data_IF_753410197081
#
_entry.id   IF_753410197081
#
_cell.length_a   1.000
_cell.length_b   1.000
_cell.length_c   1.000
_cell.angle_alpha   90.00
_cell.angle_beta   90.00
_cell.angle_gamma   90.00
#
_symmetry.space_group_name_H-M   'P 1'
#
loop_
_entity.id
_entity.type
_entity.pdbx_description
1 polymer ?
#
# COMPACT_ATOMS: atom_id res chain seq x y z
N UNK A 1 -10.98 -11.13 -12.16
CA UNK A 1 -12.26 -10.07 -12.10
C UNK A 1 -12.41 -9.19 -11.18
N UNK A 2 -12.27 -7.73 -11.14
CA UNK A 2 -12.11 -6.60 -10.09
C UNK A 2 -13.98 -6.88 -9.58
N UNK A 3 -14.43 -6.64 -8.30
CA UNK A 3 -15.60 -6.53 -7.97
C UNK A 3 -15.65 -5.65 -7.98
N UNK A 4 -16.95 -4.95 -8.55
CA UNK A 4 -17.60 -3.30 -8.45
C UNK A 4 -18.26 -3.23 -7.11
N UNK A 5 -18.17 -1.90 -7.00
CA UNK A 5 -18.44 -1.43 -5.48
C UNK A 5 -19.83 -1.45 -5.29
N UNK A 6 -21.03 -1.93 -6.17
CA UNK A 6 -21.72 -2.21 -5.82
C UNK A 6 -22.30 -3.99 -5.56
N UNK A 7 -21.17 -5.03 -6.56
CA UNK A 7 -21.12 -6.17 -5.91
C UNK A 7 -20.68 -6.28 -4.96
N UNK A 8 -19.17 -5.76 -4.50
CA UNK A 8 -18.72 -5.86 -3.25
C UNK A 8 -19.25 -5.38 -1.89
N UNK A 9 -20.33 -4.53 -2.18
CA UNK A 9 -21.46 -4.04 -1.23
C UNK A 9 -22.76 -5.50 -1.04
N UNK A 10 -23.28 -6.11 -1.98
CA UNK A 10 -24.17 -6.60 -1.62
C UNK A 10 -23.25 -8.32 -1.00
N UNK A 11 -21.82 -8.50 -1.75
CA UNK A 11 -20.92 -9.69 -1.08
C UNK A 11 -21.16 -9.43 0.52
N UNK A 12 -21.36 -8.25 0.63
CA UNK A 12 -20.57 -7.74 2.54
C UNK A 12 -22.12 -8.03 3.21
N UNK A 13 -23.02 -7.37 2.27
CA UNK A 13 -24.88 -7.57 2.90
C UNK A 13 -24.79 -9.18 3.32
N UNK A 14 -24.60 -10.03 2.39
CA UNK A 14 -24.98 -11.41 2.47
C UNK A 14 -24.00 -12.12 3.46
N UNK A 15 -23.15 -11.34 4.16
CA UNK A 15 -22.10 -12.14 5.07
C UNK A 15 -22.93 -11.99 6.66
N UNK A 16 -24.15 -10.82 6.33
CA UNK A 16 -25.11 -9.89 7.44
C UNK A 16 -23.34 -9.85 8.47
N UNK A 17 -22.62 -9.45 7.92
CA UNK A 17 -21.47 -8.43 9.24
C UNK A 17 -22.33 -7.34 9.48
N UNK A 18 -22.50 -7.49 11.43
CA UNK A 18 -23.07 -6.38 12.34
C UNK A 18 -22.33 -5.44 12.12
N UNK A 19 -21.04 -5.35 11.49
CA UNK A 19 -20.16 -4.30 11.19
C UNK A 19 -19.53 -3.27 9.83
N UNK A 20 -19.23 -2.17 9.99
CA UNK A 20 -19.06 -1.63 8.50
C UNK A 20 -17.85 -2.07 8.00
N UNK A 21 -17.34 -2.26 6.91
CA UNK A 21 -16.30 -2.93 6.35
C UNK A 21 -14.94 -1.53 6.48
N UNK A 22 -14.16 -1.93 6.56
CA UNK A 22 -12.82 -0.66 6.93
C UNK A 22 -12.51 -0.14 5.34
N UNK A 23 -12.04 0.97 5.15
CA UNK A 23 -11.79 1.58 3.95
C UNK A 23 -10.37 0.99 3.42
N UNK A 24 -9.53 0.54 4.64
CA UNK A 24 -8.32 -0.20 4.06
C UNK A 24 -8.73 -1.48 3.05
N UNK A 25 -9.87 -2.28 3.57
CA UNK A 25 -9.94 -3.48 2.75
C UNK A 25 -10.97 -3.12 1.51
N UNK A 26 -11.61 -2.34 1.33
CA UNK A 26 -11.94 -1.79 0.12
C UNK A 26 -10.64 -1.45 -0.96
N UNK A 27 -9.75 -0.54 -0.40
CA UNK A 27 -8.65 -0.22 -0.92
C UNK A 27 -8.04 -1.24 -1.58
N UNK A 28 -8.05 -2.14 -0.68
CA UNK A 28 -6.79 -3.88 -0.61
C UNK A 28 -7.93 -4.56 -1.80
N UNK A 29 -9.26 -4.78 -1.83
CA UNK A 29 -9.77 -5.60 -2.50
C UNK A 29 -9.99 -5.26 -4.00
N UNK A 30 -9.40 -3.73 -4.28
CA UNK A 30 -9.57 -2.97 -5.48
C UNK A 30 -8.25 -2.91 -6.58
N UNK A 31 -7.66 -3.75 -5.89
CA UNK A 31 -6.13 -4.01 -6.52
C UNK A 31 -6.12 -4.70 -7.59
N UNK A 32 -5.65 -4.24 -8.42
CA UNK A 32 -5.11 -4.80 -9.61
C UNK A 32 -4.46 -6.47 -9.88
N UNK A 33 -3.49 -6.76 -8.87
CA UNK A 33 -3.07 -7.88 -8.39
C UNK A 33 -3.87 -8.41 -7.42
N UNK A 34 -4.86 -8.10 -6.77
CA UNK A 34 -5.39 -9.03 -6.44
C UNK A 34 -6.59 -10.11 -7.32
N UNK A 35 -6.14 -10.77 -8.30
CA UNK A 35 -6.91 -11.77 -8.70
C UNK A 35 -6.49 -13.37 -8.33
N UNK A 36 -5.18 -13.42 -8.47
CA UNK A 36 -4.86 -15.34 -7.73
C UNK A 36 -4.07 -15.31 -6.52
N UNK A 37 -4.16 -15.73 -6.23
CA UNK A 37 -2.97 -16.19 -4.75
C UNK A 37 -3.91 -17.46 -3.96
N UNK A 38 -3.48 -16.57 -2.56
CA UNK A 38 -3.39 -16.80 -0.97
C UNK A 38 -4.25 -15.91 -0.30
N UNK A 39 -4.97 -15.72 0.52
CA UNK A 39 -4.95 -14.74 1.57
C UNK A 39 -5.21 -15.69 3.41
N UNK A 40 -5.08 -14.88 3.74
CA UNK A 40 -4.79 -14.82 6.05
C UNK A 40 -6.14 -14.31 5.98
N UNK A 41 -6.88 -14.82 6.65
CA UNK A 41 -7.87 -14.09 7.73
C UNK A 41 -6.90 -13.91 9.05
N UNK A 42 -6.98 -13.44 9.95
CA UNK A 42 -6.70 -12.45 11.14
C UNK A 42 -7.55 -12.21 12.11
N UNK A 43 -7.56 -13.01 13.37
CA UNK A 43 -8.14 -12.44 14.36
C UNK A 43 -7.71 -11.83 15.77
N UNK A 44 -7.83 -11.20 16.36
CA UNK A 44 -6.84 -11.02 17.60
C UNK A 44 -5.63 -10.82 16.87
N UNK A 45 -4.70 -11.84 17.32
CA UNK A 45 -3.18 -11.79 17.71
C UNK A 45 -2.73 -13.25 17.00
N UNK A 46 -4.15 -13.78 16.01
CA UNK A 46 -3.74 -15.36 15.57
C UNK A 46 -4.35 -15.01 14.25
N UNK A 47 -4.13 -15.97 13.08
CA UNK A 47 -4.46 -16.25 11.57
C UNK A 47 -5.40 -17.67 12.22
N UNK A 48 -6.80 -16.97 12.05
CA UNK A 48 -8.05 -18.08 11.90
C UNK A 48 -8.22 -19.04 10.81
N UNK A 49 -7.48 -18.26 9.98
CA UNK A 49 -8.09 -19.17 8.40
C UNK A 49 -7.44 -18.81 7.45
N UNK A 50 -6.79 -20.03 5.99
CA UNK A 50 -5.96 -19.51 5.46
C UNK A 50 -6.63 -20.08 3.96
N UNK A 51 -6.68 -19.39 2.86
CA UNK A 51 -7.29 -20.01 2.07
C UNK A 51 -6.49 -19.74 0.57
N UNK A 52 -7.22 -20.39 -0.91
CA UNK A 52 -6.62 -20.19 -1.69
C UNK A 52 -7.99 -19.57 -3.16
N UNK A 53 -7.52 -18.98 -4.14
CA UNK A 53 -8.64 -19.06 -5.05
C UNK A 53 -7.77 -17.80 -6.16
N UNK A 54 -8.42 -17.74 -7.32
CA UNK A 54 -8.45 -17.19 -8.61
C UNK A 54 -9.76 -16.20 -8.47
N UNK A 55 -9.94 -15.98 -7.86
CA UNK A 55 -11.20 -14.71 -7.32
C UNK A 55 -10.98 -14.38 -5.79
N UNK A 56 -9.23 -13.89 -5.49
CA UNK A 56 -9.10 -13.31 -4.01
C UNK A 56 -10.39 -12.39 -3.15
N UNK A 57 -10.78 -11.46 -4.06
CA UNK A 57 -11.70 -10.57 -3.77
C UNK A 57 -12.94 -11.22 -3.11
N UNK A 58 -13.27 -12.08 -3.83
CA UNK A 58 -15.02 -12.89 -3.81
C UNK A 58 -14.53 -14.23 -2.62
N UNK A 59 -13.80 -14.30 -2.96
CA UNK A 59 -13.61 -16.13 -2.19
C UNK A 59 -13.27 -15.48 -0.68
N UNK A 60 -12.26 -14.51 -0.26
CA UNK A 60 -11.83 -14.16 0.87
C UNK A 60 -12.88 -13.35 2.04
N UNK A 61 -13.79 -12.95 1.16
CA UNK A 61 -15.09 -12.29 1.90
C UNK A 61 -16.13 -13.73 2.14
N UNK A 62 -16.64 -14.35 1.63
CA UNK A 62 -17.13 -15.57 1.48
C UNK A 62 -16.73 -16.58 2.49
N UNK A 63 -15.04 -16.56 2.70
CA UNK A 63 -14.16 -17.41 3.85
C UNK A 63 -14.17 -16.38 5.23
N UNK A 64 -14.61 -15.19 4.99
CA UNK A 64 -14.42 -14.19 6.46
C UNK A 64 -15.77 -14.83 7.21
N UNK A 65 -16.61 -14.68 6.32
CA UNK A 65 -18.74 -14.94 6.36
C UNK A 65 -18.44 -16.06 6.98
N UNK A 66 -18.14 -17.36 6.94
CA UNK A 66 -18.23 -18.01 7.46
C UNK A 66 -17.28 -18.64 8.73
N UNK A 67 -16.02 -17.96 8.91
CA UNK A 67 -14.97 -17.89 9.96
C UNK A 67 -15.48 -16.74 11.34
N UNK A 68 -15.65 -15.99 10.69
CA UNK A 68 -16.58 -14.70 11.51
C UNK A 68 -17.86 -15.26 12.20
N UNK A 69 -18.87 -16.18 12.21
CA UNK A 69 -19.76 -16.32 13.17
C UNK A 69 -19.55 -17.47 14.07
N UNK A 70 -18.70 -18.04 13.71
CA UNK A 70 -18.09 -19.47 14.24
C UNK A 70 -16.81 -19.00 15.77
N UNK A 71 -16.53 -17.56 15.58
CA UNK A 71 -15.46 -16.92 16.53
C UNK A 71 -16.72 -16.48 17.83
N UNK A 72 -16.60 -16.90 19.02
CA UNK A 72 -17.60 -16.05 19.99
C UNK A 72 -17.91 -14.89 20.28
N UNK A 73 -16.50 -13.81 20.07
CA UNK A 73 -15.92 -12.83 20.66
C UNK A 73 -15.86 -12.02 19.09
N UNK A 74 -16.90 -11.60 18.51
CA UNK A 74 -16.69 -11.13 17.08
C UNK A 74 -16.54 -9.49 17.32
N UNK A 75 -16.34 -9.42 18.20
CA UNK A 75 -15.92 -7.53 18.62
C UNK A 75 -14.45 -7.75 18.62
N UNK A 76 -13.23 -8.98 18.59
CA UNK A 76 -12.32 -8.56 18.36
C UNK A 76 -11.40 -7.77 17.25
N UNK A 77 -10.76 -7.57 17.21
CA UNK A 77 -10.16 -6.68 15.63
C UNK A 77 -9.75 -7.76 14.45
N UNK A 78 -10.02 -8.23 13.56
CA UNK A 78 -9.91 -8.94 12.58
C UNK A 78 -9.12 -8.31 11.13
N UNK A 79 -8.27 -8.39 10.72
CA UNK A 79 -7.48 -8.37 9.07
C UNK A 79 -7.45 -9.36 8.67
N UNK A 80 -7.50 -8.96 7.49
CA UNK A 80 -6.68 -9.95 5.83
C UNK A 80 -5.65 -9.39 5.14
N UNK A 81 -5.02 -10.46 4.71
CA UNK A 81 -3.59 -10.21 4.32
C UNK A 81 -3.15 -10.96 3.10
N UNK A 82 -3.47 -10.15 1.51
CA UNK A 82 -3.22 -11.55 0.58
C UNK A 82 -1.98 -11.18 -0.09
N UNK A 83 -1.84 -12.43 -0.94
CA UNK A 83 -0.39 -13.15 -1.42
C UNK A 83 -0.06 -13.51 -2.74
N UNK A 84 0.07 -12.86 -3.81
CA UNK A 84 -0.56 -13.36 -5.18
C UNK A 84 0.09 -14.38 -5.67
N UNK A 85 -0.39 -15.06 -6.48
CA UNK A 85 0.50 -16.07 -7.22
C UNK A 85 -0.26 -16.47 -8.47
N UNK A 86 0.78 -17.26 -9.32
CA UNK A 86 0.17 -17.89 -10.20
C UNK A 86 -0.51 -19.37 -9.96
N UNK A 87 -1.46 -19.56 -10.97
CA UNK A 87 -2.62 -20.96 -10.46
C UNK A 87 -1.34 -21.91 -9.51
N UNK A 88 -0.35 -22.44 -10.32
CA UNK A 88 0.55 -23.40 -10.41
C UNK A 88 1.43 -22.96 -9.01
N UNK A 89 1.21 -22.00 -8.44
CA UNK A 89 1.78 -22.08 -6.98
C UNK A 89 1.31 -21.70 -5.93
N UNK A 90 -0.12 -21.80 -5.95
CA UNK A 90 -0.98 -21.63 -5.09
C UNK A 90 -1.19 -22.53 -4.12
N UNK A 91 -1.16 -24.18 -4.38
CA UNK A 91 -1.12 -25.01 -3.87
C UNK A 91 0.00 -25.50 -2.60
N UNK A 92 1.20 -24.73 -3.23
CA UNK A 92 2.48 -25.16 -2.47
C UNK A 92 2.73 -24.09 -0.94
N UNK A 93 1.77 -22.87 -1.79
CA UNK A 93 2.15 -21.98 -0.48
C UNK A 93 1.17 -21.62 0.40
N UNK A 94 -0.10 -22.21 0.16
CA UNK A 94 -1.17 -22.27 0.95
C UNK A 94 -1.07 -23.32 1.63
N UNK A 95 -0.46 -24.53 1.69
CA UNK A 95 -0.35 -25.73 2.09
C UNK A 95 1.02 -25.66 2.96
N UNK A 96 2.29 -25.11 2.66
CA UNK A 96 3.04 -23.90 3.44
C UNK A 96 2.43 -23.69 4.91
N UNK A 97 1.65 -22.32 4.27
CA UNK A 97 1.39 -21.44 5.49
C UNK A 97 0.02 -22.22 6.34
N UNK A 98 -0.89 -22.89 5.96
CA UNK A 98 -1.22 -23.81 6.89
C UNK A 98 -0.80 -24.72 7.60
N UNK A 99 0.45 -25.05 7.03
CA UNK A 99 1.55 -26.01 8.46
C UNK A 99 2.03 -24.63 8.90
N UNK A 100 2.61 -23.56 9.11
CA UNK A 100 3.51 -22.89 9.50
C UNK A 100 2.66 -22.17 10.97
N UNK A 101 0.96 -21.53 10.46
CA UNK A 101 0.15 -21.70 11.16
C UNK A 101 -0.76 -21.97 12.26
N UNK A 102 -1.06 -23.41 11.49
CA UNK A 102 -1.56 -24.33 11.93
C UNK A 102 -3.18 -23.88 11.83
N UNK A 103 -4.00 -22.86 11.62
CA UNK A 103 -5.39 -22.01 11.51
C UNK A 103 -6.53 -23.02 12.46
N UNK A 104 -7.58 -22.55 13.17
CA UNK A 104 -8.36 -23.17 13.57
C UNK A 104 -8.95 -23.68 12.82
N UNK A 105 -9.75 -22.91 11.76
CA UNK A 105 -10.60 -23.09 10.45
C UNK A 105 -10.30 -23.79 9.25
N UNK A 106 -8.99 -24.23 9.27
CA UNK A 106 -8.73 -24.84 8.39
C UNK A 106 -8.69 -26.80 8.72
N UNK A 107 -9.63 -27.32 8.37
CA UNK A 107 -10.21 -28.54 8.24
C UNK A 107 -8.71 -29.75 8.20
N UNK A 108 -8.12 -29.17 7.44
CA UNK A 108 -6.27 -30.50 7.76
C UNK A 108 -5.30 -29.91 7.75
N UNK A 109 -4.35 -30.13 7.89
CA UNK A 109 -2.99 -29.47 7.94
C UNK A 109 -2.53 -30.40 6.99
N UNK A 110 -1.86 -30.02 5.89
CA UNK A 110 -0.92 -30.71 4.75
C UNK A 110 -0.14 -31.50 5.25
N UNK A 111 0.04 -32.37 4.77
CA UNK A 111 1.54 -33.56 4.97
C UNK A 111 2.76 -32.98 4.54
N UNK A 112 3.62 -33.13 5.20
CA UNK A 112 5.06 -32.70 4.64
C UNK A 112 5.59 -33.02 3.46
N UNK A 113 5.12 -33.93 2.85
CA UNK A 113 5.32 -34.57 1.71
C UNK A 113 4.42 -33.96 0.14
N UNK A 114 3.55 -32.82 0.61
CA UNK A 114 2.63 -31.75 0.03
C UNK A 114 2.91 -30.75 -0.17
N UNK A 115 4.20 -30.59 0.43
CA UNK A 115 4.76 -28.68 0.20
C UNK A 115 6.36 -28.71 0.18
N UNK A 116 6.80 -27.96 -0.14
CA UNK A 116 8.44 -27.58 -0.17
C UNK A 116 8.85 -26.65 1.05
N UNK A 117 7.07 -26.44 1.81
CA UNK A 117 7.72 -24.85 2.77
C UNK A 117 7.43 -23.71 2.47
N UNK A 118 7.49 -23.21 1.03
CA UNK A 118 7.72 -21.89 0.29
C UNK A 118 6.75 -21.34 0.80
N UNK A 119 6.90 -20.18 1.59
CA UNK A 119 6.16 -19.80 2.88
C UNK A 119 5.51 -18.31 1.38
N UNK A 120 4.25 -17.67 1.55
CA UNK A 120 3.55 -16.98 0.67
C UNK A 120 3.99 -15.60 1.02
N UNK A 121 4.29 -14.81 0.35
CA UNK A 121 5.21 -13.20 0.50
C UNK A 121 3.96 -12.22 0.13
N UNK A 122 3.30 -11.44 1.30
CA UNK A 122 2.24 -10.57 1.76
C UNK A 122 2.52 -9.50 1.15
N UNK A 123 2.30 -9.56 -0.12
CA UNK A 123 1.89 -8.31 -1.36
C UNK A 123 0.69 -6.83 0.05
N UNK A 124 -0.25 -6.94 0.53
CA UNK A 124 -0.71 -6.36 1.59
C UNK A 124 -1.67 -7.32 2.29
N UNK A 125 -2.02 -6.21 3.44
CA UNK A 125 -2.73 -6.40 4.79
C UNK A 125 -3.51 -4.89 4.57
N UNK A 126 -5.20 -5.34 5.25
CA UNK A 126 -6.13 -4.50 5.22
C UNK A 126 -6.66 -4.77 7.08
N UNK A 127 -7.06 -3.84 7.62
CA UNK A 127 -7.97 -4.18 8.94
C UNK A 127 -9.37 -4.58 7.86
N UNK A 128 -10.67 -5.01 8.58
CA UNK A 128 -11.85 -5.68 8.20
C UNK A 128 -12.72 -4.79 8.59
N UNK A 129 -13.08 -4.40 9.90
CA UNK A 129 -14.03 -3.36 10.10
C UNK A 129 -13.41 -2.38 10.76
N UNK A 130 -14.67 -1.27 10.28
CA UNK A 130 -14.15 0.60 10.91
C UNK A 130 -14.14 0.35 11.91
N UNK A 131 -14.94 0.03 12.90
CA UNK A 131 -15.03 0.01 14.47
C UNK A 131 -13.78 -0.73 14.89
N UNK A 132 -12.93 -1.11 14.61
CA UNK A 132 -11.83 -1.68 15.35
C UNK A 132 -10.65 -0.44 15.89
N UNK A 133 -10.92 0.50 15.41
CA UNK A 133 -10.18 1.67 15.24
C UNK A 133 -9.82 2.39 16.86
N UNK A 134 -10.44 1.57 17.91
CA UNK A 134 -10.40 1.82 19.14
C UNK A 134 -9.83 0.22 20.28
N UNK A 135 -9.16 0.03 20.13
CA UNK A 135 -7.83 -0.68 21.56
C UNK A 135 -6.41 -0.14 21.52
N UNK A 136 -6.15 -0.30 20.48
CA UNK A 136 -4.33 0.31 20.42
C UNK A 136 -3.78 1.85 21.03
N UNK A 137 -5.06 2.70 20.49
CA UNK A 137 -4.63 3.95 20.93
C UNK A 137 -5.14 4.34 22.37
N UNK A 138 -5.84 3.94 23.27
CA UNK A 138 -6.18 4.12 24.99
C UNK A 138 -4.94 3.54 25.90
N UNK A 139 -4.18 2.94 25.58
CA UNK A 139 -3.39 1.74 26.66
C UNK A 139 -1.99 2.90 26.21
N UNK A 140 -1.66 3.08 24.87
CA UNK A 140 -0.41 3.67 24.86
C UNK A 140 0.09 5.05 25.13
N UNK A 141 -1.12 5.65 25.43
CA UNK A 141 -0.85 6.88 26.17
C UNK A 141 -0.57 7.53 27.42
N UNK A 142 0.04 6.44 28.08
CA UNK A 142 0.50 6.98 29.16
C UNK A 142 1.65 7.07 29.76
N UNK A 143 2.61 5.88 28.86
CA UNK A 143 4.04 6.21 28.82
C UNK A 143 4.66 5.97 28.01
N UNK A 144 5.75 6.85 27.84
CA UNK A 144 6.61 7.70 26.89
C UNK A 144 6.36 8.88 25.92
N UNK A 145 6.81 10.09 25.86
CA UNK A 145 7.07 10.99 24.56
C UNK A 145 7.25 9.82 23.65
N UNK A 146 5.90 9.48 22.82
CA UNK A 146 6.41 9.03 21.42
C UNK A 146 6.77 10.05 20.67
N UNK A 147 8.07 10.04 20.10
CA UNK A 147 8.34 11.08 18.76
C UNK A 147 7.19 10.13 17.84
N UNK A 148 6.30 11.50 17.28
CA UNK A 148 5.54 10.94 16.14
C UNK A 148 6.59 10.39 15.22
N UNK A 149 6.13 9.07 14.11
CA UNK A 149 6.95 9.06 13.02
C UNK A 149 7.10 10.01 11.96
N UNK A 150 8.34 10.53 11.88
CA UNK A 150 8.56 11.48 11.14
C UNK A 150 7.98 11.13 9.38
N UNK A 151 6.89 11.83 9.08
CA UNK A 151 5.98 12.03 7.60
C UNK A 151 6.01 13.07 6.91
N UNK A 152 6.66 12.67 5.57
CA UNK A 152 7.14 14.11 4.53
C UNK A 152 5.73 13.72 3.54
N UNK A 153 4.99 14.73 3.70
CA UNK A 153 3.77 14.55 2.23
C UNK A 153 4.44 15.68 1.23
N UNK A 154 4.16 15.04 0.34
CA UNK A 154 4.63 15.95 -1.04
C UNK A 154 3.25 15.80 -1.86
N UNK A 155 3.34 16.76 -2.64
CA UNK A 155 2.34 17.09 -3.49
C UNK A 155 2.61 17.05 -4.69
N UNK A 156 1.35 16.50 -5.73
CA UNK A 156 1.63 16.95 -7.16
C UNK A 156 0.44 17.12 -7.90
N UNK A 157 0.23 18.21 -8.92
CA UNK A 157 -1.17 18.34 -9.07
C UNK A 157 -1.20 17.88 -10.69
N UNK A 158 -2.22 16.97 -10.96
CA UNK A 158 -2.22 16.04 -12.63
C UNK A 158 -3.82 16.21 -12.89
N UNK A 159 -3.63 16.64 -14.33
CA UNK A 159 -5.33 17.46 -14.45
C UNK A 159 -6.21 17.56 -13.83
N UNK A 160 -6.06 18.99 -12.66
CA UNK A 160 -6.30 19.36 -11.96
C UNK A 160 -6.56 18.77 -10.47
N UNK A 161 -6.43 17.67 -10.39
CA UNK A 161 -5.91 16.47 -8.84
C UNK A 161 -5.10 16.73 -8.18
N UNK A 162 -5.20 16.97 -7.43
CA UNK A 162 -3.99 16.88 -5.92
C UNK A 162 -3.32 15.20 -5.74
N UNK A 163 -2.83 15.00 -6.37
CA UNK A 163 -1.89 13.30 -5.73
C UNK A 163 -1.23 13.73 -4.48
N UNK A 164 -1.31 13.45 -3.31
CA UNK A 164 -0.33 12.94 -2.21
C UNK A 164 0.51 11.82 -2.20
N UNK A 165 1.72 12.32 -2.10
CA UNK A 165 2.74 11.33 -1.71
C UNK A 165 3.07 11.41 0.08
N UNK A 166 2.65 10.25 0.92
CA UNK A 166 3.06 10.13 1.85
C UNK A 166 4.47 9.26 2.14
N UNK A 167 5.75 9.57 2.26
CA UNK A 167 6.69 8.91 3.03
C UNK A 167 6.60 8.46 4.19
N UNK A 168 7.09 7.64 4.59
CA UNK A 168 7.03 6.78 5.64
C UNK A 168 8.07 5.80 6.21
N UNK A 169 9.07 5.98 7.13
CA UNK A 169 10.15 5.57 7.72
C UNK A 169 9.38 4.56 8.20
N UNK A 170 9.73 2.88 8.17
CA UNK A 170 9.46 1.44 8.95
C UNK A 170 10.09 1.91 10.04
N UNK A 171 9.29 1.35 11.24
CA UNK A 171 9.66 1.35 12.64
C UNK A 171 10.72 -0.44 12.48
N UNK A 172 10.55 -1.20 11.81
CA UNK A 172 10.92 -2.25 11.95
C UNK A 172 12.02 -2.54 12.38
N UNK A 173 12.65 -3.15 13.47
CA UNK A 173 14.57 -3.19 13.65
C UNK A 173 14.82 -4.67 13.00
N UNK A 174 16.06 -3.60 12.35
CA UNK A 174 16.88 -4.43 11.31
C UNK A 174 16.61 -3.96 9.67
N UNK A 175 15.50 -3.34 9.28
CA UNK A 175 15.68 -2.73 8.23
C UNK A 175 15.03 -1.36 7.69
N UNK A 176 15.71 -0.59 7.59
CA UNK A 176 15.28 0.68 7.11
C UNK A 176 14.71 0.96 5.69
N UNK A 177 13.52 0.64 5.77
CA UNK A 177 12.27 1.01 4.55
C UNK A 177 11.91 2.17 4.44
N UNK A 178 11.94 2.92 3.00
CA UNK A 178 10.75 4.27 2.99
C UNK A 178 9.79 3.49 2.28
N UNK A 179 8.38 3.82 2.47
CA UNK A 179 7.26 3.81 1.92
C UNK A 179 6.49 4.66 1.28
N UNK A 180 6.47 4.65 0.16
CA UNK A 180 5.51 5.73 -0.51
C UNK A 180 4.12 5.23 -0.47
N UNK A 181 2.60 6.18 0.02
CA UNK A 181 1.71 5.96 0.21
C UNK A 181 0.90 6.80 -0.46
N UNK A 182 0.27 6.98 -1.77
CA UNK A 182 -0.33 7.58 -2.47
C UNK A 182 -1.83 8.17 -2.27
N UNK A 183 -2.39 9.07 -2.02
CA UNK A 183 -3.93 9.23 -1.97
C UNK A 183 -4.25 10.34 -3.02
N UNK A 184 -5.04 10.20 -3.71
CA UNK A 184 -5.39 11.35 -4.36
C UNK A 184 -6.95 11.77 -4.02
N UNK A 185 -6.48 13.71 -3.50
CA UNK A 185 -7.36 14.23 -2.36
C UNK A 185 -7.69 15.46 -3.80
N UNK A 186 -9.10 15.16 -4.21
CA UNK A 186 -9.72 16.37 -4.76
C UNK A 186 -11.19 15.76 -5.03
N UNK A 187 -12.05 14.81 -4.63
CA UNK A 187 -13.44 14.63 -4.72
C UNK A 187 -13.83 15.87 -4.31
N UNK A 188 -13.72 16.24 -3.36
CA UNK A 188 -14.97 17.27 -2.68
C UNK A 188 -14.82 18.80 -3.43
N UNK A 189 -13.68 19.05 -3.90
CA UNK A 189 -13.25 20.11 -4.66
C UNK A 189 -13.87 20.14 -6.05
N UNK A 190 -14.16 19.03 -6.83
CA UNK A 190 -14.63 18.97 -8.07
C UNK A 190 -15.90 18.75 -7.94
N UNK A 191 -16.89 18.49 -6.76
CA UNK A 191 -18.16 18.37 -6.69
C UNK A 191 -18.56 19.86 -5.99
N UNK A 192 -17.94 20.64 -5.30
CA UNK A 192 -17.84 21.74 -4.56
C UNK A 192 -17.82 22.78 -5.85
N UNK A 193 -16.97 22.45 -6.94
CA UNK A 193 -16.78 23.39 -8.39
C UNK A 193 -18.10 22.73 -9.36
N UNK A 194 -18.95 22.52 -8.82
CA UNK A 194 -19.91 21.63 -10.17
C UNK A 194 -19.85 21.37 -11.75
N UNK A 195 -18.53 20.90 -11.20
CA UNK A 195 -17.81 20.38 -12.76
C UNK A 195 -18.16 18.90 -13.28
N UNK A 196 -18.26 18.43 -12.38
CA UNK A 196 -18.89 16.76 -12.01
C UNK A 196 -20.26 16.39 -12.04
N UNK A 197 -20.88 15.58 -12.44
CA UNK A 197 -22.57 15.50 -11.84
C UNK A 197 -22.91 14.42 -10.94
N UNK A 198 -22.02 14.06 -10.34
CA UNK A 198 -22.10 13.29 -9.14
C UNK A 198 -20.62 12.58 -8.65
N UNK A 199 -20.62 11.99 -6.87
CA UNK A 199 -19.75 11.22 -6.69
C UNK A 199 -18.76 10.36 -7.04
N UNK A 200 -19.53 9.57 -7.65
CA UNK A 200 -18.66 8.71 -8.25
C UNK A 200 -17.76 9.19 -9.82
N UNK A 201 -18.77 9.63 -10.05
CA UNK A 201 -17.84 10.13 -11.62
C UNK A 201 -16.73 11.27 -11.10
N UNK A 202 -17.20 11.73 -10.18
CA UNK A 202 -15.68 12.73 -9.57
C UNK A 202 -14.39 11.64 -8.93
N UNK A 203 -15.08 10.69 -8.07
CA UNK A 203 -13.79 9.61 -8.05
C UNK A 203 -12.63 9.19 -9.26
N UNK A 204 -13.81 8.37 -9.87
CA UNK A 204 -13.68 7.52 -11.07
C UNK A 204 -12.69 8.65 -11.77
N UNK A 205 -12.82 9.56 -12.30
CA UNK A 205 -12.03 10.52 -12.74
C UNK A 205 -10.18 11.01 -12.27
N UNK A 206 -10.61 11.02 -10.68
CA UNK A 206 -9.79 10.95 -10.09
C UNK A 206 -8.60 10.30 -9.78
N UNK A 207 -9.11 8.83 -10.16
CA UNK A 207 -8.49 7.90 -9.85
C UNK A 207 -7.64 7.76 -11.50
N UNK A 208 -8.23 7.27 -12.48
CA UNK A 208 -7.91 7.51 -13.82
C UNK A 208 -6.59 8.82 -13.98
N UNK A 209 -6.57 9.93 -13.43
CA UNK A 209 -6.31 10.79 -13.38
C UNK A 209 -4.64 10.47 -12.94
N UNK A 210 -4.56 9.64 -11.44
CA UNK A 210 -3.75 9.33 -10.76
C UNK A 210 -3.06 7.98 -11.50
N UNK A 211 -3.75 7.10 -12.00
CA UNK A 211 -3.31 5.82 -12.80
C UNK A 211 -2.31 6.31 -14.33
N UNK A 212 -3.11 7.25 -14.85
CA UNK A 212 -2.01 8.03 -16.04
C UNK A 212 -0.89 8.41 -15.24
N UNK A 213 -1.20 9.53 -14.15
CA UNK A 213 0.45 10.08 -13.45
C UNK A 213 1.24 8.79 -13.12
N UNK A 214 0.28 7.73 -12.38
CA UNK A 214 1.54 6.83 -12.13
C UNK A 214 2.22 6.06 -13.31
N UNK A 215 1.70 5.88 -14.83
CA UNK A 215 1.61 4.99 -15.71
C UNK A 215 2.79 5.90 -16.45
N UNK A 216 3.17 6.68 -15.83
CA UNK A 216 4.95 8.10 -16.55
C UNK A 216 5.83 7.36 -16.22
N UNK A 217 6.96 7.15 -16.97
CA UNK A 217 8.30 6.49 -16.69
C UNK A 217 8.70 7.49 -15.44
N UNK A 218 8.42 8.43 -16.04
CA UNK A 218 9.28 9.67 -14.84
C UNK A 218 7.89 10.36 -14.38
N UNK A 219 7.80 10.50 -12.87
CA UNK A 219 6.14 10.51 -12.52
C UNK A 219 6.44 11.85 -11.55
N UNK A 220 7.62 11.97 -11.40
CA UNK A 220 7.79 13.18 -10.44
C UNK A 220 8.49 14.53 -11.05
N UNK A 221 9.07 15.62 -10.67
CA UNK A 221 9.87 16.56 -10.67
C UNK A 221 11.39 16.08 -10.82
N UNK A 222 11.26 15.44 -9.80
CA UNK A 222 12.70 14.40 -10.19
C UNK A 222 12.70 13.15 -9.83
N UNK A 223 13.12 12.46 -10.62
CA UNK A 223 13.28 10.85 -10.11
C UNK A 223 14.13 10.43 -10.13
N UNK A 224 14.24 9.25 -9.09
CA UNK A 224 15.31 8.52 -8.49
C UNK A 224 14.94 7.35 -8.86
N UNK A 225 15.60 6.78 -10.16
CA UNK A 225 15.63 5.73 -10.50
C UNK A 225 16.23 4.16 -9.85
N UNK A 226 15.92 3.40 -10.19
CA UNK A 226 16.28 2.05 -9.63
C UNK A 226 18.24 1.56 -10.15
N UNK A 227 18.27 2.11 -11.08
CA UNK A 227 19.93 2.19 -11.76
C UNK A 227 20.65 2.83 -10.83
N UNK A 228 20.51 4.21 -9.94
CA UNK A 228 21.02 4.70 -9.28
C UNK A 228 20.95 6.46 -10.22
N UNK A 229 20.29 6.13 -11.33
CA UNK A 229 20.02 7.69 -11.76
C UNK A 229 19.32 8.77 -12.04
N UNK A 230 19.30 9.83 -11.45
CA UNK A 230 18.54 10.77 -11.30
C UNK A 230 18.12 11.80 -12.70
N UNK A 231 16.88 11.83 -12.99
CA UNK A 231 16.58 12.06 -14.25
C UNK A 231 15.17 13.11 -14.13
N UNK A 232 15.29 14.45 -14.88
CA UNK A 232 13.86 15.13 -14.11
C UNK A 232 12.67 14.33 -15.03
N UNK A 233 11.62 15.18 -14.87
CA UNK A 233 10.30 14.39 -15.80
C UNK A 233 10.37 14.43 -17.08
N UNK A 234 11.06 15.42 -17.30
CA UNK A 234 11.14 14.90 -18.89
C UNK A 234 12.41 14.07 -19.46
N UNK A 235 12.68 13.74 -18.47
CA UNK A 235 13.91 12.42 -18.83
C UNK A 235 15.15 13.18 -19.01
N UNK A 236 15.20 14.93 -18.75
CA UNK A 236 16.73 15.43 -18.70
C UNK A 236 17.73 14.45 -17.02
N UNK A 237 19.08 13.85 -17.63
CA UNK A 237 19.52 13.30 -16.62
C UNK A 237 20.44 14.22 -16.15
N UNK A 238 20.78 14.22 -14.50
CA UNK A 238 21.09 14.87 -13.76
C UNK A 238 21.82 15.03 -12.65
N UNK A 239 22.86 13.47 -12.80
CA UNK A 239 23.18 12.89 -11.94
C UNK A 239 23.06 11.51 -11.92
N UNK A 240 23.43 10.88 -10.43
CA UNK A 240 23.56 9.81 -9.73
C UNK A 240 23.08 10.21 -8.33
N UNK A 241 22.36 8.72 -7.33
CA UNK A 241 21.69 8.77 -6.45
C UNK A 241 22.31 7.58 -6.09
N UNK A 242 22.67 7.52 -5.02
CA UNK A 242 22.53 6.36 -4.15
C UNK A 242 22.21 6.50 -2.30
N UNK A 243 21.61 5.42 -1.70
CA UNK A 243 21.35 5.14 -0.27
C UNK A 243 22.94 4.63 0.54
N UNK A 244 23.42 5.55 1.65
CA UNK A 244 24.16 4.71 2.60
C UNK A 244 24.30 3.70 3.36
N UNK A 245 24.55 2.87 4.28
CA UNK A 245 24.32 1.53 5.04
C UNK A 245 23.37 2.03 6.16
N UNK A 246 22.90 3.03 6.31
CA UNK A 246 21.75 3.65 7.16
C UNK A 246 20.95 4.19 6.25
N UNK A 247 20.36 3.90 5.17
CA UNK A 247 19.63 4.50 4.33
C UNK A 247 19.08 5.61 3.87
N UNK A 248 20.37 6.71 4.46
CA UNK A 248 20.33 7.97 3.87
C UNK A 248 20.36 8.13 2.37
N UNK A 249 19.30 8.67 1.48
CA UNK A 249 19.99 9.03 0.27
C UNK A 249 20.78 10.28 0.09
N UNK A 250 21.30 10.18 -1.21
CA UNK A 250 22.54 11.09 -1.25
C UNK A 250 22.59 11.47 -2.99
N UNK A 251 22.69 12.55 -3.25
CA UNK A 251 22.87 12.97 -4.68
C UNK A 251 24.24 13.66 -5.27
N UNK A 252 24.60 13.05 -6.46
CA UNK A 252 26.20 14.08 -7.04
C UNK A 252 25.57 13.99 -8.30
N UNK A 253 26.04 15.33 -8.95
CA UNK A 253 25.81 16.36 -9.83
C UNK A 253 26.19 15.46 -11.01
N UNK A 254 25.95 15.26 -12.46
CA UNK A 254 26.24 14.86 -13.51
C UNK A 254 27.91 15.33 -13.62
N UNK A 255 28.82 14.99 -13.77
CA UNK A 255 30.05 15.61 -14.08
C UNK A 255 31.18 16.01 -12.92
N UNK A 256 30.42 15.50 -11.49
CA UNK A 256 31.17 16.12 -10.36
C UNK A 256 31.18 14.80 -9.25
N UNK A 257 32.28 14.51 -8.85
CA UNK A 257 32.61 13.53 -7.89
C UNK A 257 32.12 13.64 -6.50
N UNK A 258 31.78 14.70 -5.92
CA UNK A 258 31.31 14.73 -4.36
C UNK A 258 30.03 14.80 -4.75
N UNK A 259 29.60 14.32 -3.54
CA UNK A 259 27.86 14.53 -3.00
C UNK A 259 27.53 16.02 -2.82
N UNK A 260 26.67 16.22 -3.68
CA UNK A 260 26.05 17.83 -3.46
C UNK A 260 25.10 18.06 -2.06
N UNK A 261 24.09 16.81 -2.64
CA UNK A 261 22.97 16.77 -1.20
C UNK A 261 23.33 15.50 -0.69
N UNK A 262 23.30 15.65 0.68
CA UNK A 262 22.59 14.18 1.29
C UNK A 262 21.57 14.65 2.32
N UNK A 263 20.21 13.73 2.27
CA UNK A 263 19.10 14.31 3.08
C UNK A 263 19.02 12.68 3.74
N UNK A 264 18.16 12.57 4.95
CA UNK A 264 17.12 11.96 5.67
C UNK A 264 15.84 11.08 5.35
N UNK A 265 15.62 11.67 4.09
CA UNK A 265 14.44 11.20 3.48
C UNK A 265 14.66 11.58 1.66
N UNK A 266 14.26 10.57 1.05
CA UNK A 266 14.38 10.57 -0.42
C UNK A 266 13.32 12.42 -1.04
N UNK A 267 11.84 12.36 -0.36
CA UNK A 267 11.43 13.59 -0.56
C UNK A 267 11.90 15.02 -0.64
N UNK A 268 12.80 14.70 0.43
CA UNK A 268 13.49 15.93 0.93
C UNK A 268 15.15 16.23 -0.34
N UNK A 269 15.60 15.05 -0.79
CA UNK A 269 16.59 14.93 -1.76
C UNK A 269 15.97 15.93 -2.52
N UNK A 270 14.86 14.82 -3.35
CA UNK A 270 14.42 15.16 -4.31
C UNK A 270 13.68 16.76 -4.60
N UNK A 271 13.38 17.38 -3.59
CA UNK A 271 12.89 18.92 -3.43
C UNK A 271 14.42 19.67 -3.70
N UNK A 272 15.15 19.70 -2.71
CA UNK A 272 16.94 19.99 -3.18
C UNK A 272 17.26 20.11 -4.29
N UNK A 273 17.13 18.88 -4.68
CA UNK A 273 17.62 18.65 -6.49
C UNK A 273 16.69 19.50 -7.16
N UNK A 274 15.40 19.55 -7.36
CA UNK A 274 14.50 20.68 -8.01
C UNK A 274 15.07 21.71 -8.00
N UNK A 275 14.88 22.23 -6.34
CA UNK A 275 15.23 24.07 -6.40
C UNK A 275 16.70 24.01 -6.48
N UNK A 276 17.66 22.93 -6.94
CA UNK A 276 18.72 23.37 -7.63
C UNK A 276 18.66 23.42 -8.54
N UNK A 277 18.51 22.61 -9.90
CA UNK A 277 18.06 22.37 -11.02
C UNK A 277 17.49 23.93 -11.36
N UNK A 278 16.39 24.14 -10.95
CA UNK A 278 15.65 25.60 -11.38
C UNK A 278 16.44 26.57 -11.48
N UNK A 279 17.24 26.72 -9.91
CA UNK A 279 18.17 27.70 -10.04
C UNK A 279 20.01 27.84 -11.08
N UNK A 280 19.44 26.89 -11.60
CA UNK A 280 20.96 26.63 -12.54
C UNK A 280 20.07 27.12 -14.20
N UNK A 281 18.77 27.35 -14.27
CA UNK A 281 18.27 26.73 -15.29
C UNK A 281 17.93 28.98 -15.42
N UNK A 282 17.57 29.36 -14.41
CA UNK A 282 17.85 30.61 -14.08
C UNK A 282 18.74 31.23 -14.64
N UNK A 283 20.30 30.92 -14.18
CA UNK A 283 21.39 31.49 -14.21
C UNK A 283 21.96 31.08 -15.82
N UNK A 284 21.05 30.33 -16.45
CA UNK A 284 21.43 30.04 -17.92
C UNK A 284 20.61 31.20 -18.97
N UNK A 285 19.30 31.28 -18.28
CA UNK A 285 18.75 31.97 -19.56
C UNK A 285 18.49 33.68 -19.38
N UNK A 286 19.72 34.22 -18.51
CA UNK A 286 19.64 35.54 -18.00
C UNK A 286 20.83 35.92 -18.40
#
# INVERSE_FOLDING_TARGET
MMLTSSALFQLWKRQVFLRNRHDELSSLLGCSWVHTGVYMIGCADRVVYIGQSNQLSQRSIDSLGRVYRRIPDTALPWSIAFAPFAYEDMDEHESAAIRAYAPEFNTSIPSMNKSLGRMPVIAGTAQIFADQASRRRRAQRRSAPTQRPERITTYVEHKGVKIHIDEKRSNEVGERHLFFEWMAKSYGKVIASGTEPDKATAANRVIDAAEEHLALPYRFKINLCDDGSVVTREGEYLGTWKTDENGYPSFTPDGESEVLFFEMWIGMLCQKIADWHEAQDQVQTS
#
